data_IF_329752310497
#
_entry.id   IF_329752310497
#
_cell.length_a   1.000
_cell.length_b   1.000
_cell.length_c   1.000
_cell.angle_alpha   90.00
_cell.angle_beta   90.00
_cell.angle_gamma   90.00
#
_symmetry.space_group_name_H-M   'P 1'
#
loop_
_entity.id
_entity.type
_entity.pdbx_description
1 polymer ?
#
# COMPACT_ATOMS: atom_id res chain seq x y z
N UNK A 1 25.92 6.62 9.64
CA UNK A 1 25.50 5.89 7.60
C UNK A 1 24.41 5.13 7.89
N UNK A 2 24.36 3.95 8.79
CA UNK A 2 23.05 3.18 9.00
C UNK A 2 22.00 3.51 8.63
N UNK A 3 21.40 4.84 9.75
CA UNK A 3 20.50 5.02 10.17
C UNK A 3 19.86 5.83 8.54
N UNK A 4 20.96 6.58 8.11
CA UNK A 4 20.64 7.56 6.59
C UNK A 4 19.70 6.31 5.74
N UNK A 5 20.67 5.00 5.44
CA UNK A 5 20.14 4.24 4.43
C UNK A 5 18.60 3.39 5.13
N UNK A 6 18.37 3.10 6.55
CA UNK A 6 17.05 2.56 7.33
C UNK A 6 16.25 3.98 6.58
N UNK A 7 16.63 4.69 6.81
CA UNK A 7 15.02 5.79 6.03
C UNK A 7 14.95 6.21 4.91
N UNK A 8 15.88 6.24 4.16
CA UNK A 8 15.90 6.07 2.98
C UNK A 8 15.30 4.56 2.26
N UNK A 9 15.44 3.49 2.69
CA UNK A 9 14.99 2.40 2.79
C UNK A 9 13.22 2.51 2.94
N UNK A 10 12.83 2.90 4.03
CA UNK A 10 11.65 3.21 4.90
C UNK A 10 10.68 4.23 3.59
N UNK A 11 10.98 5.56 3.12
CA UNK A 11 11.03 5.85 2.15
C UNK A 11 10.79 5.36 0.44
N UNK A 12 11.27 4.87 -0.15
CA UNK A 12 11.07 4.33 -0.92
C UNK A 12 10.35 2.94 -0.68
N UNK A 13 10.04 2.45 -0.06
CA UNK A 13 8.82 1.32 0.28
C UNK A 13 7.66 2.17 0.42
N UNK A 14 7.44 2.62 0.95
CA UNK A 14 6.17 3.92 1.44
C UNK A 14 5.66 4.53 0.10
N UNK A 15 6.72 4.54 -1.28
CA UNK A 15 6.38 5.22 -2.38
C UNK A 15 5.60 4.30 -3.12
N UNK A 16 5.96 2.83 -3.07
CA UNK A 16 4.74 2.02 -3.54
C UNK A 16 3.28 2.61 -3.44
N UNK A 17 2.51 2.91 -3.32
CA UNK A 17 1.00 3.27 -2.87
C UNK A 17 0.97 1.53 -3.66
N UNK A 18 0.59 0.47 -2.61
CA UNK A 18 0.21 -0.80 -2.78
C UNK A 18 -1.23 -0.65 -3.91
N UNK A 19 -1.78 -2.24 -4.25
CA UNK A 19 -2.93 -2.12 -4.39
C UNK A 19 -4.20 -1.93 -3.93
N UNK A 20 -4.41 -1.73 -2.90
CA UNK A 20 -4.93 -1.54 -1.67
C UNK A 20 -4.82 0.32 -1.96
N UNK A 21 -4.35 0.85 -1.63
CA UNK A 21 -3.94 2.12 -1.72
C UNK A 21 -4.64 2.45 -3.26
N UNK A 22 -4.28 2.16 -4.25
CA UNK A 22 -5.05 2.60 -5.48
C UNK A 22 -6.18 1.87 -5.54
N UNK A 23 -6.69 0.97 -4.99
CA UNK A 23 -8.13 0.85 -4.74
C UNK A 23 -9.21 1.65 -4.02
N UNK A 24 -8.47 2.47 -2.95
CA UNK A 24 -9.39 3.27 -2.19
C UNK A 24 -8.99 4.35 -2.79
N UNK A 25 -7.75 5.23 -3.66
CA UNK A 25 -7.56 5.86 -3.94
C UNK A 25 -8.74 6.50 -5.67
N UNK A 26 -8.59 5.23 -6.20
CA UNK A 26 -10.11 5.25 -7.33
C UNK A 26 -11.45 5.20 -6.65
N UNK A 27 -12.17 4.56 -5.57
CA UNK A 27 -13.05 4.48 -5.18
C UNK A 27 -13.52 5.75 -4.63
N UNK A 28 -12.06 6.85 -4.05
CA UNK A 28 -12.21 8.12 -3.17
C UNK A 28 -12.21 9.40 -4.24
N UNK A 29 -11.56 8.26 -5.46
CA UNK A 29 -11.86 9.75 -6.44
C UNK A 29 -13.46 9.57 -7.47
N UNK A 30 -13.63 8.45 -7.58
CA UNK A 30 -14.92 7.68 -8.37
C UNK A 30 -16.45 7.85 -8.18
N UNK A 31 -16.30 7.29 -6.30
CA UNK A 31 -17.41 7.52 -5.87
C UNK A 31 -17.55 8.47 -4.55
N UNK A 32 -16.66 9.58 -4.48
CA UNK A 32 -16.72 10.13 -3.32
C UNK A 32 -16.26 10.05 -2.30
N UNK A 33 -15.50 10.54 -1.15
CA UNK A 33 -14.89 10.67 0.29
C UNK A 33 -15.39 9.56 1.20
N UNK A 34 -16.79 9.54 1.12
CA UNK A 34 -17.76 8.72 2.10
C UNK A 34 -17.76 7.18 1.49
N UNK A 35 -18.12 7.24 -0.03
CA UNK A 35 -17.39 5.50 -0.26
C UNK A 35 -16.08 5.18 -0.13
N UNK A 36 -15.30 6.03 -0.36
CA UNK A 36 -13.45 5.76 -0.34
C UNK A 36 -13.37 5.15 1.47
N UNK A 37 -13.77 5.78 2.60
CA UNK A 37 -13.95 5.36 3.41
C UNK A 37 -14.71 4.02 3.93
N UNK A 38 -15.56 3.98 3.44
CA UNK A 38 -16.29 2.68 3.68
C UNK A 38 -15.63 1.39 2.86
N UNK A 39 -14.73 1.48 1.96
CA UNK A 39 -14.26 0.49 1.03
C UNK A 39 -13.02 0.17 1.76
N UNK A 40 -12.18 1.18 2.67
CA UNK A 40 -11.10 0.90 3.27
C UNK A 40 -11.24 0.60 4.87
N UNK A 41 -12.70 0.93 5.54
CA UNK A 41 -12.95 0.05 6.76
C UNK A 41 -13.62 -1.43 6.57
N UNK A 42 -13.76 -1.78 4.95
CA UNK A 42 -13.77 -2.78 5.21
C UNK A 42 -12.94 -3.69 4.39
N UNK A 43 -11.68 -3.42 3.52
CA UNK A 43 -10.01 -3.73 3.32
C UNK A 43 -9.57 -3.95 4.62
N UNK A 44 -9.76 -3.26 5.96
CA UNK A 44 -9.00 -3.13 7.57
C UNK A 44 -9.91 -4.63 7.82
N UNK A 45 -11.42 -4.34 7.92
CA UNK A 45 -11.69 -5.60 8.94
C UNK A 45 -11.89 -6.92 8.44
N UNK A 46 -11.79 -7.03 7.00
CA UNK A 46 -11.80 -8.68 5.72
C UNK A 46 -10.09 -8.61 5.93
N UNK A 47 -8.79 -8.01 5.90
CA UNK A 47 -7.68 -8.31 6.16
C UNK A 47 -7.21 -8.37 7.17
N UNK A 48 -7.56 -7.74 8.22
CA UNK A 48 -7.68 -8.14 9.99
C UNK A 48 -8.23 -9.79 10.30
N UNK A 49 -9.46 -9.92 10.16
CA UNK A 49 -9.91 -11.21 10.20
C UNK A 49 -9.59 -12.38 9.32
N UNK A 50 -9.10 -11.87 7.89
CA UNK A 50 -7.78 -12.85 7.21
C UNK A 50 -6.83 -13.30 7.85
N UNK A 51 -6.26 -12.02 8.42
CA UNK A 51 -4.51 -12.43 8.95
C UNK A 51 -4.96 -12.71 10.31
N UNK A 52 -5.83 -12.63 11.03
CA UNK A 52 -6.38 -13.20 12.30
C UNK A 52 -6.36 -14.82 12.31
N UNK A 53 -7.29 -15.47 11.49
CA UNK A 53 -8.16 -16.34 10.80
C UNK A 53 -6.56 -17.63 10.80
N UNK A 54 -5.81 -16.79 9.45
CA UNK A 54 -4.52 -17.36 8.93
C UNK A 54 -3.53 -17.71 9.99
N UNK A 55 -3.27 -16.61 11.15
CA UNK A 55 -2.48 -17.02 12.07
C UNK A 55 -2.99 -17.74 13.45
N UNK A 56 -4.27 -17.67 13.37
CA UNK A 56 -4.82 -18.49 14.22
C UNK A 56 -4.33 -20.05 13.87
N UNK A 57 -4.78 -20.33 12.45
CA UNK A 57 -4.62 -22.00 12.34
C UNK A 57 -2.99 -22.29 11.94
N UNK A 58 -2.42 -21.38 11.45
CA UNK A 58 -1.18 -21.65 11.65
C UNK A 58 -0.57 -21.62 13.66
N UNK A 59 -0.63 -21.27 14.41
CA UNK A 59 -0.80 -21.63 15.57
C UNK A 59 -0.93 -22.87 16.00
N UNK A 60 -2.07 -23.18 15.77
CA UNK A 60 -2.66 -24.81 15.87
C UNK A 60 -1.70 -25.62 15.29
N UNK A 61 -1.10 -25.30 13.78
CA UNK A 61 -0.53 -26.23 13.10
C UNK A 61 0.89 -26.41 13.90
N UNK A 62 1.28 -25.22 14.42
CA UNK A 62 2.87 -25.54 14.98
C UNK A 62 2.99 -25.94 16.31
N UNK A 63 1.77 -25.80 17.46
CA UNK A 63 1.39 -27.10 17.96
C UNK A 63 1.94 -28.29 17.91
N UNK A 64 0.96 -28.76 16.45
CA UNK A 64 1.28 -30.50 16.26
C UNK A 64 2.41 -30.48 15.28
N UNK A 65 3.14 -29.69 14.80
CA UNK A 65 4.43 -29.85 13.88
C UNK A 65 5.74 -28.72 14.12
N UNK A 66 6.60 -29.26 15.15
CA UNK A 66 7.80 -28.30 15.19
C UNK A 66 8.40 -28.06 14.18
N UNK A 67 8.72 -29.19 13.66
CA UNK A 67 9.67 -28.70 11.66
C UNK A 67 9.55 -27.52 10.98
N UNK A 68 7.86 -27.71 10.60
CA UNK A 68 7.21 -26.46 10.13
C UNK A 68 7.42 -24.79 10.81
N UNK A 69 7.22 -24.82 11.90
CA UNK A 69 7.87 -23.35 12.27
C UNK A 69 9.43 -22.58 11.69
N UNK A 70 10.56 -23.64 11.96
CA UNK A 70 11.71 -23.61 11.00
C UNK A 70 11.47 -23.38 9.07
N UNK A 71 10.72 -23.87 8.45
CA UNK A 71 10.42 -24.06 7.25
C UNK A 71 9.48 -22.44 7.02
N UNK A 72 8.37 -22.15 7.16
CA UNK A 72 8.15 -20.85 7.79
C UNK A 72 8.97 -19.45 7.85
N UNK A 73 9.68 -19.84 8.94
CA UNK A 73 11.10 -19.17 9.25
C UNK A 73 11.71 -18.38 8.00
N UNK A 74 12.18 -19.63 7.80
CA UNK A 74 13.17 -19.88 6.48
C UNK A 74 12.18 -19.00 5.00
N UNK A 75 11.30 -19.49 5.08
CA UNK A 75 10.12 -18.93 3.87
C UNK A 75 10.14 -17.65 4.08
N UNK A 76 9.86 -17.35 4.85
CA UNK A 76 9.66 -15.66 5.62
C UNK A 76 10.60 -14.99 5.16
N UNK A 77 12.33 -15.32 5.88
CA UNK A 77 12.98 -14.66 5.16
C UNK A 77 13.90 -14.79 3.61
N UNK A 78 13.42 -15.51 2.81
CA UNK A 78 13.66 -15.87 1.59
C UNK A 78 12.33 -14.75 0.83
N UNK A 79 11.33 -15.11 0.89
CA UNK A 79 10.66 -13.48 0.91
C UNK A 79 10.59 -12.73 1.07
N UNK A 80 11.33 -11.95 2.32
CA UNK A 80 11.90 -10.54 2.70
C UNK A 80 12.77 -10.17 1.43
N UNK A 81 13.65 -11.14 1.42
CA UNK A 81 14.71 -10.85 0.67
C UNK A 81 14.21 -11.12 -1.14
N UNK A 82 13.48 -11.48 -1.45
CA UNK A 82 13.21 -11.42 -2.64
C UNK A 82 12.50 -10.28 -2.94
N UNK A 83 11.39 -9.94 -1.78
CA UNK A 83 10.73 -8.85 -2.08
C UNK A 83 11.59 -7.20 -2.05
N UNK A 84 13.13 -7.65 -1.27
CA UNK A 84 13.67 -6.24 -1.35
C UNK A 84 14.36 -5.88 -2.62
N UNK A 85 14.76 -7.18 -3.80
CA UNK A 85 15.39 -7.33 -4.73
C UNK A 85 14.89 -6.97 -5.74
N UNK A 86 13.37 -7.33 -5.44
CA UNK A 86 11.87 -6.60 -6.71
C UNK A 86 12.03 -5.07 -6.45
N UNK A 87 11.72 -4.29 -4.80
CA UNK A 87 12.12 -3.38 -4.95
C UNK A 87 13.51 -2.36 -5.63
N UNK A 88 14.21 -2.93 -5.41
CA UNK A 88 15.75 -2.89 -6.06
C UNK A 88 15.61 -2.30 -7.63
N UNK A 89 15.08 -3.59 -7.74
CA UNK A 89 14.52 -3.15 -9.59
C UNK A 89 13.36 -2.78 -10.06
N UNK A 90 12.38 -2.00 -9.03
CA UNK A 90 11.21 -1.40 -9.67
C UNK A 90 12.18 -0.07 -10.09
N UNK A 91 11.95 0.26 -11.65
CA UNK A 91 12.53 1.83 -12.15
C UNK A 91 11.35 2.58 -11.60
N UNK A 92 11.69 4.16 -10.67
CA UNK A 92 10.51 5.05 -10.35
C UNK A 92 9.92 5.60 -11.69
N UNK A 93 8.53 5.44 -12.43
CA UNK A 93 7.59 6.19 -13.30
C UNK A 93 7.77 7.24 -12.96
N UNK A 94 8.50 8.36 -13.59
CA UNK A 94 7.62 9.75 -13.53
C UNK A 94 6.77 10.10 -13.64
N UNK A 95 5.60 10.09 -12.29
CA UNK A 95 4.39 10.47 -12.50
C UNK A 95 3.90 12.48 -12.37
N UNK A 96 4.08 12.80 -13.25
CA UNK A 96 3.72 14.06 -13.74
C UNK A 96 2.92 14.55 -13.01
N UNK A 97 3.50 15.98 -12.34
CA UNK A 97 2.96 17.34 -11.95
C UNK A 97 1.80 17.64 -12.38
N UNK A 98 0.45 17.10 -12.15
CA UNK A 98 -0.58 17.17 -12.48
C UNK A 98 -1.28 18.93 -11.73
N UNK A 99 -1.26 18.91 -10.77
CA UNK A 99 -2.03 19.82 -9.38
C UNK A 99 -1.38 21.30 -9.53
N UNK A 100 -1.00 21.70 -11.05
CA UNK A 100 -0.34 23.10 -11.17
C UNK A 100 -1.19 24.43 -11.74
N UNK A 101 -2.69 23.21 -12.25
CA UNK A 101 -3.18 24.30 -13.65
C UNK A 101 -4.67 25.11 -12.88
N UNK A 102 -5.20 24.28 -11.85
CA UNK A 102 -6.25 25.18 -11.19
C UNK A 102 -6.22 26.53 -10.97
N UNK A 103 -5.43 27.50 -11.41
CA UNK A 103 -5.31 28.64 -11.53
C UNK A 103 -6.16 29.61 -12.47
N UNK A 104 -7.23 29.59 -12.79
CA UNK A 104 -7.62 30.28 -13.74
C UNK A 104 -8.31 31.87 -12.87
N UNK A 105 -8.02 32.67 -12.70
CA UNK A 105 -8.36 33.99 -12.58
C UNK A 105 -9.04 34.43 -14.18
N UNK A 106 -10.61 34.06 -14.34
CA UNK A 106 -11.04 34.14 -15.60
C UNK A 106 -12.49 34.26 -15.74
N UNK A 107 -13.45 34.62 -14.82
CA UNK A 107 -14.74 34.67 -14.89
C UNK A 107 -14.52 36.33 -15.74
N UNK A 108 -14.79 36.44 -16.86
CA UNK A 108 -14.70 37.52 -17.88
C UNK A 108 -16.52 38.12 -17.58
N UNK A 109 -16.71 39.15 -17.39
CA UNK A 109 -18.17 39.54 -16.57
C UNK A 109 -18.47 40.70 -17.82
N UNK A 110 -18.52 40.16 -19.38
CA UNK A 110 -18.71 41.12 -19.96
C UNK A 110 -19.18 40.56 -21.67
N UNK A 111 -20.07 39.30 -20.93
CA UNK A 111 -21.20 38.85 -21.93
C UNK A 111 -22.18 38.34 -21.47
N UNK A 112 -23.59 39.63 -20.73
CA UNK A 112 -24.45 39.50 -21.81
C UNK A 112 -24.99 41.38 -21.42
N UNK A 113 -24.57 41.88 -22.22
CA UNK A 113 -25.46 43.25 -22.48
C UNK A 113 -25.70 43.35 -24.11
#
# INVERSE_FOLDING_TARGET
>A
MELGLFIGALAIVYLIPGPDMLLVLHTSSTLGRGHGLATALGLAIARGAHVALAGLGLAALFIAAPWLFDVVRYAGAAYLVWLALQLIRARPSPRTKQHATLNRPGYSGDRFV
#
